data_IF_076688757542
#
_entry.id   IF_076688757542
#
_cell.length_a   1.000
_cell.length_b   1.000
_cell.length_c   1.000
_cell.angle_alpha   90.00
_cell.angle_beta   90.00
_cell.angle_gamma   90.00
#
_symmetry.space_group_name_H-M   'P 1'
#
loop_
_entity.id
_entity.type
_entity.pdbx_description
1 polymer ?
#
# COMPACT_ATOMS: atom_id res chain seq x y z
N UNK A 1 -10.74 12.48 -24.61
CA UNK A 1 -10.53 11.15 -23.58
C UNK A 1 -8.89 11.10 -22.88
N UNK A 2 -8.16 12.54 -22.60
CA UNK A 2 -7.11 12.22 -22.65
C UNK A 2 -6.51 12.92 -21.19
N UNK A 3 -7.85 13.49 -20.53
CA UNK A 3 -7.76 15.11 -19.43
C UNK A 3 -7.64 14.02 -17.91
N UNK A 4 -8.53 12.67 -17.95
CA UNK A 4 -8.23 12.75 -16.95
C UNK A 4 -7.04 11.59 -16.17
N UNK A 5 -6.16 11.05 -16.94
CA UNK A 5 -4.73 10.23 -16.67
C UNK A 5 -4.09 11.05 -15.83
N UNK A 6 -4.04 12.02 -15.92
CA UNK A 6 -2.55 12.74 -15.11
C UNK A 6 -2.57 12.67 -13.47
N UNK A 7 -4.20 13.41 -13.39
CA UNK A 7 -4.56 14.05 -11.96
C UNK A 7 -4.22 12.46 -10.57
N UNK A 8 -4.57 11.38 -11.64
CA UNK A 8 -4.23 9.73 -10.77
C UNK A 8 -3.07 9.78 -10.99
N UNK A 9 -2.03 9.77 -12.02
CA UNK A 9 -0.88 9.51 -11.91
C UNK A 9 0.26 10.47 -11.00
N UNK A 10 -0.04 11.74 -10.81
CA UNK A 10 0.41 12.58 -9.29
C UNK A 10 -0.42 12.06 -8.37
N UNK A 11 -1.25 11.73 -8.24
CA UNK A 11 -1.81 11.03 -6.98
C UNK A 11 -1.02 9.73 -6.17
N UNK A 12 -0.45 8.95 -7.70
CA UNK A 12 0.36 7.71 -7.41
C UNK A 12 1.32 7.58 -6.93
N UNK A 13 2.03 9.16 -8.24
CA UNK A 13 3.49 9.83 -7.65
C UNK A 13 3.59 9.74 -6.11
N UNK A 14 2.46 11.18 -5.84
CA UNK A 14 2.67 10.97 -4.46
C UNK A 14 2.35 9.87 -3.24
N UNK A 15 1.62 8.95 -3.52
CA UNK A 15 1.85 8.54 -2.97
C UNK A 15 2.96 7.11 -2.42
N UNK A 16 3.72 7.02 -4.13
CA UNK A 16 4.48 6.23 -4.24
C UNK A 16 5.94 6.99 -3.53
N UNK A 17 6.08 8.18 -3.58
CA UNK A 17 6.86 9.28 -2.83
C UNK A 17 6.69 9.17 -1.12
N UNK A 18 5.07 9.11 -0.64
CA UNK A 18 4.76 9.16 0.83
C UNK A 18 5.51 7.44 1.54
N UNK A 19 5.30 6.36 0.54
CA UNK A 19 5.32 5.16 0.69
C UNK A 19 6.95 5.13 1.36
N UNK A 20 7.96 5.80 0.05
CA UNK A 20 8.89 5.24 -0.09
C UNK A 20 9.83 6.41 1.35
N UNK A 21 9.32 7.54 1.85
CA UNK A 21 9.43 8.55 2.84
C UNK A 21 9.23 7.86 4.17
N UNK A 22 8.23 6.86 4.38
CA UNK A 22 7.77 6.11 5.60
C UNK A 22 8.95 4.62 5.88
N UNK A 23 9.11 4.06 4.04
CA UNK A 23 10.56 3.35 4.07
C UNK A 23 11.59 3.71 4.76
N UNK A 24 12.15 4.80 3.99
CA UNK A 24 13.30 5.53 4.46
C UNK A 24 13.57 5.46 5.98
N UNK A 25 12.18 6.51 6.84
CA UNK A 25 12.46 6.60 7.71
C UNK A 25 12.59 5.32 8.61
N UNK A 26 11.52 4.43 8.30
CA UNK A 26 11.60 3.01 8.87
C UNK A 26 13.14 2.70 8.81
N UNK A 27 13.64 2.27 7.62
CA UNK A 27 14.52 1.95 7.99
C UNK A 27 15.84 2.32 8.62
N UNK A 28 16.20 3.73 8.21
CA UNK A 28 16.80 4.61 9.10
C UNK A 28 16.32 4.72 10.82
N UNK A 29 15.49 4.07 11.05
CA UNK A 29 15.06 4.35 12.73
C UNK A 29 15.85 2.82 13.56
N UNK A 30 15.48 1.94 12.28
CA UNK A 30 15.92 0.16 12.45
C UNK A 30 17.49 0.39 12.20
N UNK A 31 18.03 1.17 11.77
CA UNK A 31 19.28 1.35 11.67
C UNK A 31 20.10 1.79 12.81
N UNK A 32 19.23 3.19 13.17
CA UNK A 32 19.87 3.93 14.56
C UNK A 32 20.01 2.93 15.57
N UNK A 33 18.61 1.71 15.72
CA UNK A 33 18.62 0.91 16.78
C UNK A 33 19.44 -0.41 16.31
N UNK A 34 20.13 -0.77 15.38
CA UNK A 34 20.86 -1.49 15.11
C UNK A 34 22.19 -1.26 15.39
N UNK A 35 22.89 -0.09 15.37
CA UNK A 35 24.23 0.52 15.66
C UNK A 35 24.35 0.57 17.30
N UNK A 36 23.66 0.58 18.22
CA UNK A 36 22.94 0.34 19.35
C UNK A 36 23.51 -0.68 19.93
N UNK A 37 23.57 -2.20 19.42
CA UNK A 37 23.17 -3.34 19.43
C UNK A 37 24.12 -4.39 18.81
N UNK A 38 24.70 -4.17 17.96
CA UNK A 38 26.32 -4.67 17.46
C UNK A 38 27.32 -5.14 18.36
N UNK A 39 27.32 -5.65 18.89
CA UNK A 39 28.33 -6.04 19.68
C UNK A 39 28.39 -7.45 20.47
N UNK A 40 27.50 -7.81 20.03
CA UNK A 40 26.96 -9.73 20.75
C UNK A 40 25.68 -9.91 19.92
N UNK A 41 26.10 -10.63 18.55
CA UNK A 41 25.40 -11.87 18.14
C UNK A 41 26.03 -12.11 16.79
N UNK A 42 27.13 -12.91 16.46
CA UNK A 42 28.29 -13.44 15.51
C UNK A 42 27.83 -14.77 15.84
N UNK A 43 26.54 -15.11 15.03
CA UNK A 43 26.82 -16.51 14.42
C UNK A 43 25.46 -16.94 13.65
N UNK A 44 24.82 -16.15 12.96
CA UNK A 44 23.41 -16.45 12.24
C UNK A 44 23.18 -15.61 10.44
N UNK A 45 24.48 -15.57 10.19
CA UNK A 45 24.39 -14.65 9.06
C UNK A 45 25.10 -15.24 7.62
N UNK A 46 24.94 -16.59 7.42
CA UNK A 46 25.43 -16.70 5.59
C UNK A 46 24.19 -17.37 5.37
N UNK A 47 22.98 -17.86 5.77
CA UNK A 47 21.99 -18.16 4.72
C UNK A 47 20.88 -16.44 4.29
N UNK A 48 21.05 -15.28 5.12
CA UNK A 48 20.34 -14.53 4.95
C UNK A 48 21.13 -12.82 3.77
N UNK A 49 22.33 -13.41 3.67
CA UNK A 49 23.06 -12.06 2.90
C UNK A 49 22.98 -12.40 1.28
N UNK A 50 22.82 -14.03 1.43
CA UNK A 50 22.08 -14.22 -0.29
C UNK A 50 21.21 -14.22 -0.61
N UNK A 51 20.14 -13.75 -0.05
CA UNK A 51 18.84 -13.75 -0.06
C UNK A 51 18.51 -11.91 -0.34
N UNK A 52 19.53 -11.40 0.55
CA UNK A 52 18.93 -9.46 0.19
C UNK A 52 20.09 -9.12 -0.29
N UNK A 53 21.45 -9.52 -0.93
CA UNK A 53 22.12 -9.65 -2.49
C UNK A 53 20.95 -9.69 -3.51
N UNK A 54 20.60 -10.63 -3.85
CA UNK A 54 19.60 -10.77 -4.87
C UNK A 54 18.65 -10.13 -4.95
N UNK A 55 17.74 -9.51 -3.75
CA UNK A 55 16.48 -8.54 -3.34
C UNK A 55 16.81 -7.47 -4.37
N UNK A 56 18.30 -6.70 -3.94
CA UNK A 56 19.43 -5.24 -4.05
C UNK A 56 19.25 -5.26 -5.32
N UNK A 57 19.51 -6.33 -6.34
CA UNK A 57 19.67 -6.47 -8.08
C UNK A 57 18.75 -6.32 -8.62
N UNK A 58 17.55 -6.94 -8.47
CA UNK A 58 16.39 -6.84 -8.75
C UNK A 58 15.54 -5.81 -8.77
N UNK A 59 15.90 -4.87 -7.57
CA UNK A 59 15.23 -3.73 -7.33
C UNK A 59 16.08 -2.40 -7.99
N UNK A 60 17.23 -2.58 -8.32
CA UNK A 60 18.32 -1.83 -9.07
C UNK A 60 18.05 -1.60 -10.58
N UNK A 61 17.38 -2.90 -10.73
CA UNK A 61 17.14 -3.50 -11.97
C UNK A 61 15.79 -2.85 -12.25
N UNK A 62 14.62 -3.45 -11.98
CA UNK A 62 13.25 -2.35 -11.37
C UNK A 62 13.57 -0.61 -11.74
N UNK A 63 13.93 -0.26 -10.96
CA UNK A 63 14.50 0.70 -10.85
C UNK A 63 14.73 1.47 -12.06
N UNK A 64 16.14 1.35 -12.66
CA UNK A 64 16.32 1.29 -14.13
C UNK A 64 15.53 1.67 -15.23
N UNK A 65 15.08 0.11 -15.08
CA UNK A 65 13.51 0.05 -16.25
C UNK A 65 12.93 1.16 -15.77
N UNK A 66 12.27 1.49 -14.81
CA UNK A 66 11.33 2.54 -14.24
C UNK A 66 11.92 3.72 -15.18
N UNK A 67 12.70 4.24 -14.88
CA UNK A 67 13.39 5.35 -15.07
C UNK A 67 13.52 5.45 -16.50
N UNK A 68 13.90 4.51 -17.47
CA UNK A 68 13.75 4.48 -19.18
C UNK A 68 12.50 4.42 -19.35
N UNK A 69 11.44 4.02 -18.69
CA UNK A 69 10.12 4.34 -18.86
C UNK A 69 9.70 5.64 -19.26
N UNK A 70 10.05 6.14 -17.85
CA UNK A 70 9.38 7.60 -17.58
C UNK A 70 10.34 8.56 -18.80
N UNK A 71 11.56 8.00 -18.72
CA UNK A 71 12.26 8.88 -19.98
C UNK A 71 11.79 9.30 -21.15
N UNK A 72 11.55 7.79 -21.59
CA UNK A 72 10.47 7.46 -22.77
C UNK A 72 9.03 8.57 -23.12
N UNK A 73 8.19 7.99 -21.64
CA UNK A 73 7.06 8.35 -21.59
C UNK A 73 7.12 10.51 -21.79
N UNK A 74 8.29 11.12 -20.96
CA UNK A 74 8.25 12.11 -21.11
C UNK A 74 9.26 12.69 -23.08
N UNK A 75 9.54 11.57 -23.46
CA UNK A 75 9.68 12.43 -24.85
C UNK A 75 8.30 12.23 -25.96
N UNK A 76 7.81 10.87 -25.18
CA UNK A 76 5.79 11.30 -25.95
C UNK A 76 5.73 11.95 -25.78
N UNK A 77 5.64 12.97 -24.53
CA UNK A 77 4.58 14.08 -24.08
C UNK A 77 5.21 15.34 -25.30
N UNK A 78 6.36 15.54 -24.87
CA UNK A 78 7.06 16.80 -25.48
C UNK A 78 6.09 16.58 -26.66
N UNK A 79 6.31 15.29 -27.55
CA UNK A 79 5.80 15.25 -29.06
C UNK A 79 4.46 15.32 -29.62
N UNK A 80 3.29 15.23 -28.32
CA UNK A 80 1.99 15.35 -28.11
C UNK A 80 2.06 16.63 -27.92
N UNK A 81 2.52 17.25 -27.17
CA UNK A 81 2.58 18.96 -27.13
C UNK A 81 3.00 20.11 -28.36
N UNK A 82 4.23 19.27 -29.07
CA UNK A 82 4.45 19.81 -30.58
C UNK A 82 3.59 19.42 -31.38
N UNK A 83 2.89 18.73 -31.14
CA UNK A 83 1.54 18.06 -32.59
C UNK A 83 0.26 19.14 -31.90
N UNK A 84 0.29 19.23 -31.16
CA UNK A 84 -1.03 20.24 -30.43
C UNK A 84 -0.78 21.95 -30.92
N UNK A 85 0.49 21.88 -30.86
CA UNK A 85 1.02 23.24 -30.93
C UNK A 85 0.64 23.81 -32.69
N UNK A 86 1.28 22.59 -33.00
CA UNK A 86 0.92 22.94 -34.85
C UNK A 86 -0.63 22.24 -35.22
N UNK A 87 -1.30 21.93 -34.04
CA UNK A 87 -2.72 21.98 -34.85
C UNK A 87 -3.64 22.86 -34.22
N UNK A 88 -3.27 23.89 -33.30
CA UNK A 88 -3.63 25.21 -32.96
C UNK A 88 -3.46 25.99 -33.86
N UNK A 89 -1.90 26.04 -34.01
CA UNK A 89 -1.74 26.90 -35.47
C UNK A 89 -2.74 26.88 -36.77
N UNK A 90 -2.55 25.51 -37.58
CA UNK A 90 -3.57 24.88 -37.95
C UNK A 90 -5.29 25.89 -38.39
N UNK A 91 -6.05 25.31 -37.14
CA UNK A 91 -6.63 26.11 -36.42
C UNK A 91 -7.26 27.18 -36.50
N UNK A 92 -6.00 27.96 -36.11
CA UNK A 92 -6.59 29.40 -36.54
C UNK A 92 -6.23 30.05 -37.84
N UNK A 93 -4.95 29.25 -38.79
CA UNK A 93 -5.16 29.56 -40.37
C UNK A 93 -6.38 29.15 -40.78
N UNK A 94 -7.33 28.47 -40.22
CA UNK A 94 -8.41 27.89 -41.06
C UNK A 94 -9.82 28.85 -40.26
N UNK A 95 -9.90 29.64 -39.39
CA UNK A 95 -10.27 30.38 -38.81
C UNK A 95 -10.49 31.60 -39.76
N UNK A 96 -8.98 32.07 -39.87
CA UNK A 96 -8.70 33.49 -40.81
C UNK A 96 -9.00 33.17 -42.15
N UNK A 97 -8.64 31.64 -42.76
CA UNK A 97 -9.39 31.79 -44.41
C UNK A 97 -11.05 31.85 -44.62
N UNK A 98 -12.10 31.09 -43.15
CA UNK A 98 -13.08 31.34 -43.20
C UNK A 98 -13.97 32.39 -43.06
N UNK A 99 -12.86 33.37 -42.51
CA UNK A 99 -13.97 34.76 -41.62
C UNK A 99 -13.37 35.74 -43.28
N UNK A 100 -12.45 35.38 -44.15
CA UNK A 100 -12.17 35.93 -45.53
C UNK A 100 -12.87 35.68 -46.29
N UNK A 101 -13.50 33.97 -46.27
CA UNK A 101 -14.53 33.33 -47.12
C UNK A 101 -15.77 34.30 -46.99
N UNK A 102 -16.04 34.59 -45.67
CA UNK A 102 -17.53 35.22 -45.08
C UNK A 102 -17.38 36.66 -45.74
N UNK A 103 -16.16 37.18 -45.74
CA UNK A 103 -16.08 38.59 -46.34
C UNK A 103 -16.80 38.76 -48.21
N UNK A 104 -15.90 37.47 -48.87
CA UNK A 104 -15.75 37.25 -50.27
C UNK A 104 -17.35 37.24 -50.43
N UNK A 105 -18.08 36.52 -49.73
CA UNK A 105 -19.26 35.93 -49.51
C UNK A 105 -20.43 37.42 -49.86
N UNK A 106 -20.02 38.17 -48.58
CA UNK A 106 -20.65 39.36 -48.66
C UNK A 106 -20.37 40.06 -49.94
N UNK A 107 -19.17 40.35 -50.06
CA UNK A 107 -19.41 41.32 -51.46
C UNK A 107 -19.89 41.28 -52.44
N UNK A 108 -20.01 39.47 -52.53
CA UNK A 108 -20.46 38.75 -54.03
C UNK A 108 -21.90 39.25 -53.87
N UNK A 109 -22.79 38.77 -53.18
CA UNK A 109 -24.23 39.47 -52.50
C UNK A 109 -24.43 40.72 -53.06
N UNK A 110 -23.32 41.75 -52.46
CA UNK A 110 -23.51 43.24 -52.68
C UNK A 110 -23.49 43.51 -54.18
N UNK A 111 -22.72 42.94 -54.92
CA UNK A 111 -22.55 43.14 -56.40
C UNK A 111 -23.92 42.67 -57.27
N UNK A 112 -24.45 41.31 -57.22
CA UNK A 112 -25.29 40.74 -57.25
C UNK A 112 -26.38 42.22 -56.93
N UNK A 113 -26.69 41.92 -55.88
CA UNK A 113 -27.98 43.06 -55.89
C UNK A 113 -27.73 44.45 -56.68
N UNK A 114 -26.55 44.92 -56.79
CA UNK A 114 -26.31 46.39 -57.33
C UNK A 114 -26.43 46.17 -59.06
N UNK A 115 -25.99 44.74 -59.43
CA UNK A 115 -26.31 44.53 -61.19
C UNK A 115 -27.68 44.08 -61.27
N UNK A 116 -29.15 43.28 -60.36
CA UNK A 116 -30.01 43.48 -60.09
C UNK A 116 -30.84 44.51 -60.18
N UNK A 117 -30.36 45.77 -59.28
CA UNK A 117 -30.65 46.76 -59.56
C UNK A 117 -30.59 47.60 -61.13
N UNK A 118 -29.65 47.89 -61.26
CA UNK A 118 -29.21 48.21 -62.93
C UNK A 118 -30.36 47.79 -63.51
N UNK A 119 -30.20 46.05 -64.01
CA UNK A 119 -30.83 45.40 -65.07
C UNK A 119 -32.46 46.11 -64.91
N UNK A 120 -33.12 46.27 -63.15
CA UNK A 120 -34.51 46.84 -63.33
C UNK A 120 -34.27 47.91 -63.63
N UNK A 121 -33.59 48.75 -64.02
CA UNK A 121 -33.69 50.45 -64.09
C UNK A 121 -33.68 50.51 -65.73
N UNK A 122 -32.62 49.75 -66.88
CA UNK A 122 -33.44 49.67 -67.94
C UNK A 122 -34.05 48.71 -68.46
N UNK A 123 -35.16 48.59 -67.69
CA UNK A 123 -36.56 47.97 -68.63
C UNK A 123 -37.61 49.24 -68.72
N UNK A 124 -38.30 49.87 -70.09
CA UNK A 124 -38.95 50.93 -69.88
C UNK A 124 -40.06 50.09 -69.80
N UNK A 125 -40.48 50.29 -68.65
CA UNK A 125 -42.55 49.54 -68.53
C UNK A 125 -43.65 50.48 -69.19
N UNK A 126 -43.66 50.19 -70.34
CA UNK A 126 -44.96 49.57 -70.81
C UNK A 126 -44.94 48.99 -72.34
N UNK A 127 -46.15 47.83 -72.46
CA UNK A 127 -46.73 47.65 -73.64
C UNK A 127 -45.67 45.63 -73.84
N UNK A 128 -46.34 44.82 -73.11
CA UNK A 128 -46.39 43.26 -73.77
C UNK A 128 -47.19 42.17 -73.17
N UNK A 129 -48.06 42.15 -72.75
CA UNK A 129 -48.74 41.15 -72.07
C UNK A 129 -49.47 40.14 -72.73
N UNK A 130 -48.86 40.42 -74.40
CA UNK A 130 -49.96 39.59 -75.51
C UNK A 130 -48.92 38.66 -76.69
N UNK A 131 -47.71 38.66 -76.08
CA UNK A 131 -47.02 38.06 -76.71
C UNK A 131 -45.85 36.63 -76.28
N UNK A 132 -46.17 36.49 -75.08
CA UNK A 132 -45.52 36.14 -73.56
C UNK A 132 -45.48 34.42 -74.11
N UNK A 133 -46.75 33.75 -75.20
CA UNK A 133 -46.37 32.43 -75.16
C UNK A 133 -46.26 31.92 -76.00
N UNK A 134 -45.16 32.49 -77.25
CA UNK A 134 -44.76 32.48 -78.66
C UNK A 134 -43.36 32.64 -78.22
N UNK A 135 -42.90 33.26 -77.10
CA UNK A 135 -41.27 33.36 -76.76
C UNK A 135 -40.60 32.17 -75.85
N UNK A 136 -40.98 31.21 -75.94
CA UNK A 136 -40.70 30.23 -74.54
C UNK A 136 -39.78 29.23 -75.45
N UNK A 137 -39.31 28.91 -76.63
CA UNK A 137 -38.34 28.21 -76.86
C UNK A 137 -37.80 28.69 -78.10
N UNK A 138 -37.43 30.18 -78.37
CA UNK A 138 -36.36 31.00 -79.22
C UNK A 138 -35.34 31.93 -78.55
N UNK A 139 -35.30 32.02 -77.58
CA UNK A 139 -34.24 32.85 -77.01
C UNK A 139 -33.07 32.16 -76.04
N UNK A 140 -32.32 31.37 -75.96
CA UNK A 140 -31.44 30.67 -75.18
C UNK A 140 -31.33 31.04 -73.58
N UNK A 141 -31.27 31.95 -73.98
CA UNK A 141 -30.83 33.12 -72.44
C UNK A 141 -32.45 33.23 -71.52
N UNK A 142 -33.45 32.92 -72.06
CA UNK A 142 -34.45 32.89 -71.14
C UNK A 142 -35.00 31.37 -70.65
N UNK A 143 -34.11 30.22 -71.63
CA UNK A 143 -33.97 28.66 -70.90
C UNK A 143 -32.92 28.72 -69.76
N UNK A 144 -31.94 29.27 -70.33
CA UNK A 144 -30.68 29.39 -68.89
C UNK A 144 -31.23 30.21 -68.06
N UNK A 145 -32.22 30.76 -67.93
CA UNK A 145 -32.23 31.69 -66.48
C UNK A 145 -33.32 31.04 -65.95
N UNK A 146 -34.08 30.51 -66.63
CA UNK A 146 -35.15 29.13 -65.79
C UNK A 146 -34.40 28.03 -64.87
N UNK A 147 -33.01 27.44 -65.69
CA UNK A 147 -32.33 26.43 -65.19
C UNK A 147 -31.78 26.98 -64.11
N UNK A 148 -30.92 28.56 -64.28
CA UNK A 148 -30.36 28.69 -63.02
C UNK A 148 -31.17 29.07 -61.76
N UNK A 149 -32.57 29.31 -62.02
CA UNK A 149 -33.38 29.59 -60.73
C UNK A 149 -33.96 28.39 -60.06
N UNK A 150 -34.18 27.23 -61.25
CA UNK A 150 -34.40 25.81 -60.28
C UNK A 150 -33.21 25.59 -59.82
N UNK A 151 -31.53 25.85 -60.23
CA UNK A 151 -30.50 25.50 -59.37
C UNK A 151 -30.23 26.43 -57.98
N UNK A 152 -30.74 27.32 -58.36
CA UNK A 152 -30.40 28.57 -56.80
C UNK A 152 -31.39 27.54 -56.01
N UNK A 153 -32.86 27.24 -56.24
CA UNK A 153 -33.97 27.00 -55.43
C UNK A 153 -33.40 25.80 -55.20
N UNK A 154 -32.57 24.75 -55.44
CA UNK A 154 -32.56 23.40 -55.16
C UNK A 154 -31.31 23.87 -53.92
N UNK A 155 -30.11 24.53 -54.57
CA UNK A 155 -28.95 24.70 -53.36
C UNK A 155 -29.53 25.73 -52.06
N UNK A 156 -30.68 26.45 -52.22
CA UNK A 156 -31.10 27.29 -50.95
C UNK A 156 -31.96 26.08 -50.43
N UNK A 157 -32.40 24.98 -50.62
CA UNK A 157 -32.77 23.96 -49.69
C UNK A 157 -32.10 23.32 -49.03
N UNK A 158 -30.82 23.00 -50.01
CA UNK A 158 -29.64 22.34 -49.40
C UNK A 158 -29.06 23.44 -48.41
N UNK A 159 -28.51 24.46 -48.47
CA UNK A 159 -28.45 25.57 -47.19
C UNK A 159 -29.75 25.37 -46.24
N UNK A 160 -30.60 25.18 -45.76
CA UNK A 160 -31.48 25.58 -45.15
C UNK A 160 -31.19 24.01 -44.07
N UNK A 161 -30.86 23.04 -44.84
CA UNK A 161 -30.83 21.55 -44.33
C UNK A 161 -29.95 21.76 -43.92
N UNK A 162 -28.50 22.44 -43.83
CA UNK A 162 -27.47 22.70 -43.46
C UNK A 162 -27.49 23.34 -42.33
N UNK A 163 -28.04 24.57 -42.07
CA UNK A 163 -28.55 25.36 -41.59
C UNK A 163 -28.94 24.99 -39.86
N UNK A 164 -29.87 24.12 -40.23
CA UNK A 164 -30.54 22.93 -39.27
C UNK A 164 -29.55 21.90 -38.48
N UNK A 165 -29.50 21.27 -39.34
CA UNK A 165 -27.76 20.52 -39.02
C UNK A 165 -26.92 21.03 -38.27
N UNK A 166 -26.55 21.83 -38.57
CA UNK A 166 -25.53 23.13 -37.43
C UNK A 166 -26.29 23.07 -35.95
N UNK A 167 -27.67 23.75 -36.60
CA UNK A 167 -28.37 24.29 -34.78
C UNK A 167 -28.00 23.32 -34.42
N UNK A 168 -28.68 21.45 -34.41
CA UNK A 168 -28.51 20.80 -34.07
C UNK A 168 -26.86 20.12 -33.07
N UNK A 169 -26.67 20.47 -33.82
CA UNK A 169 -25.04 20.09 -33.72
C UNK A 169 -24.51 21.19 -32.45
N UNK A 170 -24.89 21.99 -32.52
CA UNK A 170 -24.46 23.36 -31.45
C UNK A 170 -25.31 22.88 -30.23
N UNK A 171 -26.08 22.85 -30.33
CA UNK A 171 -27.33 22.47 -29.10
C UNK A 171 -26.57 20.71 -28.31
N UNK A 172 -26.40 20.01 -28.70
CA UNK A 172 -25.57 18.48 -28.67
C UNK A 172 -24.27 18.94 -28.27
N UNK A 173 -23.49 19.79 -28.52
CA UNK A 173 -22.52 20.03 -28.15
C UNK A 173 -22.31 20.40 -26.28
N UNK A 174 -23.67 21.54 -26.49
CA UNK A 174 -23.28 22.36 -25.68
C UNK A 174 -23.99 21.62 -24.77
N UNK A 175 -24.88 20.77 -24.64
CA UNK A 175 -25.71 19.60 -23.66
C UNK A 175 -24.38 18.72 -23.25
N UNK A 176 -23.59 18.40 -24.07
CA UNK A 176 -22.62 17.02 -24.07
C UNK A 176 -21.44 17.88 -22.80
N UNK A 177 -20.97 19.14 -22.98
CA UNK A 177 -20.14 20.06 -21.96
C UNK A 177 -20.98 20.06 -21.15
N UNK A 178 -22.15 20.55 -21.10
CA UNK A 178 -22.66 20.69 -19.83
C UNK A 178 -22.89 19.48 -18.63
N UNK A 179 -22.98 18.25 -19.20
CA UNK A 179 -23.27 17.01 -18.70
C UNK A 179 -22.04 16.51 -18.09
N UNK A 180 -21.00 16.62 -18.94
CA UNK A 180 -19.46 16.25 -19.01
C UNK A 180 -19.03 17.02 -17.31
N UNK A 181 -19.10 18.75 -17.49
CA UNK A 181 -19.15 19.23 -16.53
C UNK A 181 -19.53 19.35 -15.07
N UNK A 182 -21.04 18.71 -15.24
CA UNK A 182 -21.89 18.33 -13.89
C UNK A 182 -21.19 17.28 -12.80
N UNK A 183 -20.80 16.44 -14.30
CA UNK A 183 -19.98 14.81 -13.73
C UNK A 183 -18.86 15.36 -12.92
N UNK A 184 -17.89 15.78 -13.44
CA UNK A 184 -16.55 16.33 -13.15
C UNK A 184 -16.88 16.67 -11.95
N UNK A 185 -17.97 18.00 -11.96
CA UNK A 185 -18.08 18.60 -10.42
C UNK A 185 -18.23 17.58 -9.68
N UNK A 186 -19.13 16.70 -9.62
CA UNK A 186 -19.50 16.17 -8.77
C UNK A 186 -18.75 14.89 -8.06
N UNK A 187 -17.70 14.33 -9.41
CA UNK A 187 -16.22 13.04 -8.77
C UNK A 187 -15.64 14.44 -8.33
N UNK A 188 -14.98 15.69 -8.08
CA UNK A 188 -14.54 16.23 -7.68
C UNK A 188 -14.77 16.68 -6.04
N UNK A 189 -16.01 17.23 -6.21
CA UNK A 189 -16.80 17.33 -4.46
C UNK A 189 -16.57 16.04 -4.03
N UNK A 190 -16.46 14.94 -4.46
CA UNK A 190 -16.56 13.71 -3.92
C UNK A 190 -15.12 13.17 -3.21
N UNK A 191 -14.15 13.58 -3.84
CA UNK A 191 -12.63 13.55 -3.72
C UNK A 191 -12.43 14.57 -2.79
N UNK A 192 -13.12 15.79 -2.86
CA UNK A 192 -12.43 16.54 -1.62
C UNK A 192 -13.09 16.18 -0.49
N UNK A 193 -14.05 15.26 -0.33
CA UNK A 193 -14.71 15.28 1.02
C UNK A 193 -13.72 13.90 1.21
N UNK A 194 -13.29 12.61 0.66
CA UNK A 194 -12.57 11.65 0.63
C UNK A 194 -11.06 12.45 1.42
N UNK A 195 -10.45 13.20 0.83
CA UNK A 195 -9.03 13.16 1.17
C UNK A 195 -9.74 14.39 2.70
N UNK A 196 -10.71 15.03 3.22
CA UNK A 196 -10.87 15.62 4.59
C UNK A 196 -11.00 14.17 4.87
N UNK A 197 -11.58 13.07 4.74
CA UNK A 197 -11.85 12.37 5.56
C UNK A 197 -10.36 11.49 6.15
N UNK A 198 -9.33 11.17 5.05
CA UNK A 198 -7.86 10.81 4.81
C UNK A 198 -7.11 11.73 5.84
N UNK A 199 -7.35 12.94 5.91
CA UNK A 199 -6.57 14.25 6.66
C UNK A 199 -6.78 13.84 8.42
N UNK A 200 -8.11 13.95 8.21
CA UNK A 200 -8.32 13.49 10.01
C UNK A 200 -7.93 11.99 10.56
N UNK A 201 -8.10 10.97 9.74
CA UNK A 201 -7.75 9.57 9.81
C UNK A 201 -6.09 9.92 10.32
N UNK A 202 -5.58 10.40 9.18
CA UNK A 202 -3.71 10.61 9.69
C UNK A 202 -3.65 11.08 10.66
N UNK A 203 -4.44 12.21 11.41
CA UNK A 203 -4.03 13.21 12.63
C UNK A 203 -4.29 11.94 13.68
N UNK A 204 -5.43 11.14 13.25
CA UNK A 204 -5.72 9.93 14.87
C UNK A 204 -4.47 9.52 14.73
N UNK A 205 -3.98 8.80 13.73
CA UNK A 205 -3.11 7.29 13.91
C UNK A 205 -1.90 8.62 14.49
N UNK A 206 -1.63 9.77 13.98
CA UNK A 206 -0.11 10.91 14.35
C UNK A 206 -0.21 10.63 15.96
N UNK A 207 -1.49 11.37 16.28
CA UNK A 207 -1.81 10.91 17.57
C UNK A 207 -1.82 9.21 18.11
N UNK A 208 -2.19 8.42 18.13
CA UNK A 208 -1.44 7.27 18.27
C UNK A 208 -0.72 6.76 18.20
N UNK A 209 0.52 6.68 17.31
CA UNK A 209 1.81 6.90 17.15
C UNK A 209 2.78 7.61 18.02
N UNK A 210 2.42 8.95 18.58
CA UNK A 210 2.79 9.26 19.49
C UNK A 210 3.09 8.58 21.12
N UNK A 211 1.29 8.32 21.43
CA UNK A 211 1.42 7.78 22.86
C UNK A 211 1.93 6.18 22.61
N UNK A 212 2.07 5.56 21.51
CA UNK A 212 2.94 4.13 21.92
C UNK A 212 4.13 4.43 21.65
N UNK A 213 5.38 5.17 21.06
CA UNK A 213 6.30 6.16 21.46
C UNK A 213 6.66 6.39 22.75
N UNK A 214 5.57 7.35 23.42
CA UNK A 214 6.14 7.25 25.07
C UNK A 214 6.01 6.53 25.83
N UNK A 215 4.80 4.93 25.35
CA UNK A 215 4.56 4.09 26.24
C UNK A 215 6.22 3.09 26.29
N UNK A 216 7.25 2.73 24.90
CA UNK A 216 8.22 2.13 24.17
C UNK A 216 9.14 2.84 25.01
N UNK A 217 8.98 4.04 25.57
CA UNK A 217 10.12 5.03 26.13
C UNK A 217 9.62 4.88 27.78
N UNK A 218 8.79 4.68 28.42
CA UNK A 218 8.63 4.43 29.49
C UNK A 218 8.74 2.83 30.12
N UNK A 219 8.62 1.71 29.16
CA UNK A 219 8.97 0.27 29.21
C UNK A 219 10.98 0.08 29.20
N UNK A 220 11.26 1.04 28.15
CA UNK A 220 12.87 1.11 28.01
C UNK A 220 13.64 1.71 29.40
N UNK A 221 13.16 3.06 29.86
CA UNK A 221 13.24 3.08 31.50
C UNK A 221 13.05 2.17 32.35
N UNK A 222 12.11 1.70 32.41
CA UNK A 222 11.88 0.79 33.52
C UNK A 222 12.41 -0.71 33.03
N UNK A 223 12.92 -1.15 32.49
CA UNK A 223 13.48 -2.16 32.08
C UNK A 223 15.72 -1.68 31.81
N UNK A 224 15.53 -0.78 31.91
CA UNK A 224 17.03 -0.11 32.41
C UNK A 224 17.48 -0.10 33.58
N UNK A 225 16.05 0.46 34.80
CA UNK A 225 16.01 0.15 35.95
C UNK A 225 16.48 -1.13 36.83
N UNK A 226 15.49 -1.90 36.49
CA UNK A 226 15.23 -3.54 36.48
C UNK A 226 17.16 -3.84 36.16
N UNK A 227 17.44 -4.01 34.95
CA UNK A 227 18.94 -4.40 34.41
C UNK A 227 19.67 -3.71 35.21
N UNK A 228 19.75 -2.59 36.13
CA UNK A 228 20.77 -1.83 37.16
C UNK A 228 20.40 -2.91 38.57
N UNK A 229 19.20 -2.86 39.49
CA UNK A 229 18.66 -3.49 40.21
C UNK A 229 19.56 -4.72 39.90
N UNK A 230 19.42 -5.64 39.19
CA UNK A 230 19.78 -7.04 38.90
C UNK A 230 21.57 -7.12 39.12
N UNK A 231 21.96 -6.07 37.93
CA UNK A 231 22.98 -5.94 38.20
C UNK A 231 23.97 -5.37 40.03
N UNK A 232 23.05 -4.94 40.52
CA UNK A 232 23.51 -4.26 41.83
C UNK A 232 23.42 -5.37 42.72
N UNK A 233 22.41 -6.69 42.64
CA UNK A 233 22.27 -7.51 43.17
C UNK A 233 23.45 -8.77 43.12
N UNK A 234 24.16 -8.65 42.28
CA UNK A 234 25.09 -9.37 41.26
C UNK A 234 26.99 -8.49 41.64
N UNK A 235 26.49 -7.80 42.75
CA UNK A 235 27.56 -6.46 42.74
C UNK A 235 28.17 -6.85 44.46
N UNK A 236 27.12 -6.72 44.91
CA UNK A 236 27.60 -7.06 46.36
C UNK A 236 28.01 -8.67 46.37
N UNK A 237 29.22 -8.51 46.22
CA UNK A 237 30.21 -10.00 46.67
C UNK A 237 30.58 -9.65 48.44
N UNK A 238 29.38 -9.99 48.65
CA UNK A 238 29.70 -10.84 50.07
C UNK A 238 29.79 -12.40 49.07
N UNK A 239 30.98 -12.53 49.74
CA UNK A 239 31.43 -14.61 49.67
C UNK A 239 30.04 -15.01 49.69
N UNK A 240 30.18 -15.70 48.52
CA UNK A 240 28.77 -16.96 48.19
C UNK A 240 29.71 -17.56 49.05
N UNK A 241 28.75 -17.79 50.50
CA UNK A 241 29.14 -19.34 51.05
C UNK A 241 28.40 -19.90 50.21
N UNK A 242 29.29 -21.07 50.01
CA UNK A 242 27.97 -21.91 49.40
C UNK A 242 26.65 -21.83 49.70
N UNK A 243 25.63 -21.91 49.09
CA UNK A 243 24.66 -21.69 49.56
C UNK A 243 24.15 -23.08 49.53
N UNK A 244 23.73 -23.53 50.97
CA UNK A 244 23.49 -24.27 51.82
C UNK A 244 22.65 -24.71 50.94
N UNK A 245 22.09 -25.86 50.29
CA UNK A 245 21.10 -25.96 49.68
C UNK A 245 19.75 -25.80 50.38
N UNK A 246 18.44 -25.89 49.93
CA UNK A 246 17.34 -25.47 50.90
C UNK A 246 17.41 -26.87 51.25
N UNK A 247 17.50 -26.64 52.78
CA UNK A 247 17.08 -27.89 53.83
C UNK A 247 15.85 -28.16 53.93
N UNK A 248 15.02 -29.10 53.36
CA UNK A 248 13.50 -29.38 53.78
C UNK A 248 13.57 -30.90 53.73
N UNK A 249 12.19 -30.84 54.50
CA UNK A 249 11.51 -32.60 55.06
C UNK A 249 11.01 -32.88 53.75
N UNK A 250 11.51 -33.88 52.78
CA UNK A 250 10.73 -34.41 51.47
C UNK A 250 10.16 -35.87 51.99
N UNK A 251 8.94 -36.03 51.20
CA UNK A 251 8.63 -37.20 51.35
C UNK A 251 8.18 -37.86 50.67
N UNK A 252 8.40 -39.20 50.21
CA UNK A 252 8.03 -40.10 48.99
C UNK A 252 8.51 -41.48 48.98
N UNK A 253 8.27 -41.77 47.48
CA UNK A 253 8.42 -43.58 47.61
C UNK A 253 9.95 -43.63 46.89
N UNK A 254 10.69 -44.52 47.40
CA UNK A 254 11.52 -44.90 46.69
C UNK A 254 11.85 -45.34 45.61
N UNK A 255 12.86 -45.19 44.78
CA UNK A 255 12.85 -46.59 43.12
C UNK A 255 14.36 -46.06 43.06
N UNK A 256 14.89 -47.66 43.05
CA UNK A 256 16.59 -47.71 42.61
C UNK A 256 16.17 -47.86 41.07
N UNK A 257 16.96 -47.39 40.25
CA UNK A 257 17.72 -47.41 38.99
C UNK A 257 18.91 -48.01 39.12
N UNK A 258 18.66 -49.40 38.72
CA UNK A 258 20.01 -50.38 38.25
C UNK A 258 21.15 -50.23 37.45
N UNK A 259 20.80 -49.59 36.49
CA UNK A 259 21.42 -49.52 35.03
C UNK A 259 22.19 -47.86 35.31
N UNK A 260 21.60 -46.96 36.49
CA UNK A 260 22.31 -45.58 36.39
C UNK A 260 22.84 -45.67 37.79
N UNK A 261 23.01 -46.99 38.72
CA UNK A 261 22.94 -46.77 40.31
C UNK A 261 22.79 -45.75 41.01
N UNK A 262 21.31 -45.35 40.68
CA UNK A 262 20.92 -44.58 41.72
C UNK A 262 19.86 -44.85 42.44
N UNK A 263 19.53 -43.64 43.52
CA UNK A 263 18.45 -43.67 44.16
C UNK A 263 17.47 -42.54 43.48
N UNK A 264 16.32 -42.71 43.65
CA UNK A 264 15.29 -41.45 43.09
C UNK A 264 14.30 -41.62 44.04
N UNK A 265 13.88 -40.49 44.75
CA UNK A 265 12.66 -40.22 45.94
C UNK A 265 11.64 -39.35 44.73
N UNK A 266 10.60 -40.33 44.52
CA UNK A 266 9.17 -39.79 43.97
C UNK A 266 8.27 -39.12 45.00
N UNK A 267 7.84 -37.83 45.00
CA UNK A 267 7.32 -36.95 46.37
C UNK A 267 5.76 -37.90 45.23
N UNK A 268 4.49 -37.15 46.32
CA UNK A 268 3.22 -37.27 45.96
C UNK A 268 2.75 -36.55 44.94
N UNK A 269 3.34 -35.58 44.05
CA UNK A 269 3.19 -34.68 42.89
C UNK A 269 3.78 -35.14 41.99
N UNK A 270 4.19 -36.35 41.94
CA UNK A 270 5.49 -36.85 40.78
C UNK A 270 6.66 -36.46 40.83
N UNK A 271 7.21 -35.34 41.28
CA UNK A 271 8.79 -34.76 41.22
C UNK A 271 9.64 -35.90 41.61
N UNK A 272 10.64 -36.21 40.60
CA UNK A 272 11.61 -37.13 40.99
C UNK A 272 13.12 -36.73 41.35
N UNK A 273 13.60 -36.81 42.44
CA UNK A 273 14.96 -36.48 42.83
C UNK A 273 15.90 -37.12 43.47
N UNK A 274 16.84 -37.24 42.44
CA UNK A 274 17.97 -37.80 42.51
C UNK A 274 18.51 -37.86 44.25
N UNK A 275 19.02 -38.89 45.13
CA UNK A 275 19.43 -38.84 46.02
C UNK A 275 20.76 -39.56 46.12
N UNK A 276 21.91 -39.06 46.52
CA UNK A 276 23.36 -39.23 46.86
C UNK A 276 23.45 -40.44 47.25
N UNK A 277 23.80 -41.69 46.28
CA UNK A 277 24.51 -42.85 47.16
C UNK A 277 24.93 -42.73 48.83
N UNK A 278 25.77 -41.77 48.79
CA UNK A 278 26.61 -42.39 49.88
C UNK A 278 26.20 -41.71 51.18
N UNK A 279 24.78 -40.97 50.99
CA UNK A 279 24.45 -40.27 51.89
C UNK A 279 23.32 -40.98 52.82
N UNK A 280 23.14 -42.50 52.92
CA UNK A 280 21.74 -43.41 53.64
C UNK A 280 21.78 -44.69 53.11
N UNK A 281 22.90 -45.49 52.94
CA UNK A 281 23.26 -46.54 51.98
C UNK A 281 22.85 -48.07 53.22
N UNK A 282 22.88 -47.59 54.47
CA UNK A 282 22.81 -49.08 55.40
C UNK A 282 21.43 -48.79 55.50
N UNK A 283 20.20 -48.17 56.39
CA UNK A 283 19.40 -48.10 56.76
C UNK A 283 18.34 -48.00 55.87
N UNK A 284 18.07 -47.77 54.67
CA UNK A 284 17.20 -47.46 53.79
C UNK A 284 17.67 -48.58 52.90
N UNK A 285 18.45 -49.38 52.76
CA UNK A 285 18.52 -50.76 52.21
C UNK A 285 18.25 -52.05 52.99
N UNK A 286 18.41 -52.09 54.47
CA UNK A 286 18.28 -52.77 55.48
C UNK A 286 16.48 -52.29 55.59
N UNK A 287 16.05 -51.66 55.52
CA UNK A 287 13.99 -51.49 56.34
C UNK A 287 13.72 -51.69 54.78
N UNK A 288 14.34 -50.71 53.36
CA UNK A 288 13.02 -50.81 52.39
C UNK A 288 13.46 -52.25 51.26
N UNK A 289 14.52 -52.96 51.63
CA UNK A 289 14.53 -53.98 50.64
C UNK A 289 14.94 -53.69 49.30
N UNK A 290 16.11 -52.84 49.04
CA UNK A 290 16.49 -52.36 48.01
C UNK A 290 17.12 -53.54 47.36
N UNK A 291 17.16 -53.63 45.86
CA UNK A 291 16.24 -52.62 45.22
C UNK A 291 14.49 -52.68 45.24
N UNK A 292 14.37 -51.65 45.08
CA UNK A 292 12.91 -51.16 44.55
C UNK A 292 12.72 -50.81 43.22
N UNK A 293 12.02 -52.00 42.49
CA UNK A 293 12.59 -52.20 40.94
C UNK A 293 10.71 -51.30 40.49
N UNK A 294 10.31 -50.94 39.39
CA UNK A 294 9.50 -50.05 38.68
C UNK A 294 8.14 -50.80 39.02
N UNK A 295 8.11 -52.24 39.23
CA UNK A 295 6.84 -52.99 40.14
C UNK A 295 6.39 -52.54 41.40
N UNK A 296 7.53 -52.25 42.11
CA UNK A 296 7.23 -52.19 43.49
C UNK A 296 7.44 -50.98 44.22
N UNK A 297 7.53 -49.64 43.18
CA UNK A 297 7.35 -48.15 43.80
C UNK A 297 6.98 -47.84 45.02
N UNK A 298 5.91 -48.28 45.14
CA UNK A 298 4.97 -47.91 46.15
C UNK A 298 5.56 -48.72 47.45
N UNK A 299 6.30 -49.16 47.48
CA UNK A 299 6.85 -50.56 48.73
C UNK A 299 7.47 -49.67 50.24
N UNK A 300 8.20 -48.67 50.06
CA UNK A 300 8.86 -47.52 51.16
C UNK A 300 8.76 -46.57 50.35
N UNK A 301 7.64 -45.73 51.45
CA UNK A 301 7.61 -44.23 51.12
C UNK A 301 8.64 -43.81 52.73
N UNK A 302 9.21 -42.83 52.37
CA UNK A 302 10.06 -42.59 53.35
C UNK A 302 10.23 -40.88 53.36
N UNK A 303 10.14 -40.49 54.71
CA UNK A 303 10.44 -39.35 55.20
C UNK A 303 11.80 -38.53 55.59
N UNK A 304 12.71 -38.21 54.36
CA UNK A 304 13.93 -37.53 54.88
C UNK A 304 14.44 -35.88 55.17
N UNK A 305 15.29 -35.84 56.10
CA UNK A 305 15.64 -34.41 56.00
C UNK A 305 17.11 -34.35 55.05
N UNK A 306 16.38 -32.95 53.82
CA UNK A 306 17.80 -33.37 53.10
C UNK A 306 17.84 -31.76 52.39
N UNK A 307 18.97 -31.63 51.74
CA UNK A 307 19.64 -30.52 51.23
C UNK A 307 19.20 -30.61 49.83
N UNK A 308 18.30 -29.29 49.13
CA UNK A 308 18.16 -29.66 47.71
C UNK A 308 19.36 -28.91 47.08
N UNK A 309 19.64 -29.37 45.87
CA UNK A 309 20.63 -28.86 45.12
C UNK A 309 20.21 -28.82 43.27
N UNK A 310 19.95 -28.18 42.81
CA UNK A 310 20.02 -27.90 41.64
C UNK A 310 21.53 -28.16 40.65
N UNK A 311 21.74 -28.90 39.73
CA UNK A 311 23.01 -29.19 39.15
C UNK A 311 22.56 -29.51 37.27
N UNK A 312 22.22 -28.95 36.71
CA UNK A 312 21.62 -28.31 35.54
C UNK A 312 20.34 -28.74 35.35
N UNK A 313 19.78 -29.48 34.79
CA UNK A 313 18.30 -30.03 34.70
C UNK A 313 17.79 -31.09 35.73
N UNK A 314 18.86 -31.67 36.88
CA UNK A 314 18.51 -32.76 37.80
C UNK A 314 18.21 -32.30 39.37
N UNK A 315 17.59 -31.99 39.48
CA UNK A 315 17.53 -32.42 41.38
C UNK A 315 17.74 -33.19 42.00
N UNK A 316 18.67 -32.32 42.90
CA UNK A 316 19.75 -34.13 43.94
C UNK A 316 19.59 -33.33 45.17
N UNK A 317 19.29 -34.20 45.77
CA UNK A 317 19.32 -34.21 47.48
C UNK A 317 20.27 -35.15 47.50
N UNK A 318 21.21 -33.91 48.33
CA UNK A 318 22.35 -34.71 49.72
C UNK A 318 21.22 -35.08 51.31
N UNK A 319 21.51 -36.36 51.46
CA UNK A 319 20.72 -36.74 52.85
C UNK A 319 21.35 -36.12 54.16
N UNK A 320 20.20 -35.83 55.80
CA UNK A 320 21.36 -35.23 56.20
C UNK A 320 20.32 -36.19 57.55
N UNK A 321 19.08 -36.66 57.00
CA UNK A 321 18.79 -37.55 58.32
C UNK A 321 16.79 -38.20 58.08
N UNK A 322 17.13 -39.21 58.21
CA UNK A 322 15.88 -40.12 57.76
C UNK A 322 15.12 -39.98 59.35
N UNK A 323 14.21 -39.35 59.19
CA UNK A 323 12.66 -39.02 59.72
C UNK A 323 11.91 -40.23 59.92
N UNK A 324 11.44 -40.90 59.09
CA UNK A 324 10.49 -42.45 59.24
C UNK A 324 10.74 -42.87 57.69
N UNK A 325 10.73 -44.01 57.64
CA UNK A 325 10.22 -45.12 57.06
C UNK A 325 9.14 -46.01 57.39
N UNK A 326 8.27 -45.73 55.99
CA UNK A 326 6.88 -46.75 56.16
C UNK A 326 7.21 -47.56 55.45
N UNK A 327 7.38 -48.98 55.41
CA UNK A 327 7.02 -50.02 54.54
C UNK A 327 5.71 -50.77 54.60
N UNK A 328 4.97 -50.33 53.24
CA UNK A 328 3.81 -50.74 52.88
C UNK A 328 3.74 -52.11 52.21
N UNK A 329 2.75 -53.14 53.09
CA UNK A 329 2.76 -54.28 52.51
C UNK A 329 2.33 -54.58 51.34
#
# INVERSE_FOLDING_TARGET
MFILNISVLTFLIGLGLFSYSIYDRSVNLVKEELDGSVKNLNQTNDLNMEVISNKDENLSDLKKNLESELSKKKLEIEEVDSLKNKLNQKISLLNLSKDQLESDLFELKLEISKKKLSLLKDQPQNKQKKEVSKIGNNYPELQENKTLISQIQQKDSVIAELENRIKVLRENSKQLEDDKIKTLKAEFDNLKENIEIYQKTNKKYEQTIRKQKEQILELKSAKLILEKEIKGQTKDNTPQNKSDGIIATFTGNLLYEPNKKRIILISLDGTEYTILQDDFPGDLVAKCGLPITTSSKDRCNVTILAELKVKGDELILKGKEIKEIKKNK
#
